data_IF_600490312998
#
_entry.id   IF_600490312998
#
_cell.length_a   1.000
_cell.length_b   1.000
_cell.length_c   1.000
_cell.angle_alpha   90.00
_cell.angle_beta   90.00
_cell.angle_gamma   90.00
#
_symmetry.space_group_name_H-M   'P 1'
#
loop_
_entity.id
_entity.type
_entity.pdbx_description
1 polymer ?
#
# COMPACT_ATOMS: atom_id res chain seq x y z
N UNK A 1 -9.01 -22.55 5.15
CA UNK A 1 -8.15 -21.64 5.70
C UNK A 1 -8.52 -20.47 4.99
N UNK A 2 -9.60 -20.39 3.92
CA UNK A 2 -9.84 -18.60 3.07
C UNK A 2 -10.54 -17.67 3.76
N UNK A 3 -11.25 -17.86 4.94
CA UNK A 3 -12.03 -16.67 5.07
C UNK A 3 -11.70 -15.99 6.74
N UNK A 4 -10.44 -16.42 7.47
CA UNK A 4 -9.89 -15.77 8.55
C UNK A 4 -8.81 -14.88 7.69
N UNK A 5 -8.15 -15.39 6.53
CA UNK A 5 -7.46 -14.59 5.61
C UNK A 5 -7.52 -13.27 5.30
N UNK A 6 -8.77 -13.68 4.29
CA UNK A 6 -9.85 -12.32 3.81
C UNK A 6 -9.99 -11.19 5.15
N UNK A 7 -10.49 -11.59 6.20
CA UNK A 7 -10.69 -10.41 6.97
C UNK A 7 -9.53 -9.67 7.45
N UNK A 8 -8.64 -10.25 7.79
CA UNK A 8 -7.03 -9.85 8.38
C UNK A 8 -6.67 -9.12 7.15
N UNK A 9 -7.08 -9.11 5.97
CA UNK A 9 -6.59 -8.10 5.32
C UNK A 9 -7.48 -6.60 4.99
N UNK A 10 -8.81 -7.42 4.68
CA UNK A 10 -9.69 -5.81 4.73
C UNK A 10 -9.36 -5.26 5.88
N UNK A 11 -9.09 -5.99 7.10
CA UNK A 11 -8.92 -5.06 8.59
C UNK A 11 -7.40 -4.23 8.16
N UNK A 12 -6.98 -4.98 7.61
CA UNK A 12 -5.45 -4.25 7.06
C UNK A 12 -5.73 -2.50 6.53
N UNK A 13 -6.27 -3.13 5.80
CA UNK A 13 -6.44 -2.11 4.29
C UNK A 13 -7.54 -1.31 4.86
N UNK A 14 -8.25 -1.06 5.86
CA UNK A 14 -9.44 -0.29 6.43
C UNK A 14 -8.22 0.87 7.47
N UNK A 15 -7.32 -0.33 8.40
CA UNK A 15 -6.21 0.57 9.25
C UNK A 15 -5.25 1.80 8.00
N UNK A 16 -4.65 1.53 7.24
CA UNK A 16 -3.96 1.43 5.95
C UNK A 16 -4.70 3.06 5.51
N UNK A 17 -5.56 2.44 5.41
CA UNK A 17 -6.15 3.90 4.92
C UNK A 17 -7.59 5.35 5.50
N UNK A 18 -7.51 4.65 6.76
CA UNK A 18 -7.27 5.83 8.11
C UNK A 18 -6.06 6.76 8.18
N UNK A 19 -5.02 5.79 8.36
CA UNK A 19 -3.98 6.24 8.18
C UNK A 19 -3.38 7.30 7.32
N UNK A 20 -3.63 6.95 6.04
CA UNK A 20 -3.58 7.87 4.85
C UNK A 20 -4.66 9.10 4.73
N UNK A 21 -5.71 8.58 5.76
CA UNK A 21 -6.48 9.48 5.64
C UNK A 21 -6.36 10.94 7.13
N UNK A 22 -6.13 10.41 7.87
CA UNK A 22 -5.29 11.55 9.09
C UNK A 22 -3.92 12.03 8.57
N UNK A 23 -3.10 11.49 7.70
CA UNK A 23 -2.12 12.19 7.41
C UNK A 23 -2.08 13.05 5.59
N UNK A 24 -3.80 13.51 5.88
CA UNK A 24 -4.53 14.08 4.88
C UNK A 24 -3.81 13.86 3.31
N UNK A 25 -3.45 12.48 2.82
CA UNK A 25 -3.21 11.91 1.55
C UNK A 25 -4.29 11.44 0.91
N UNK A 26 -3.99 11.45 -0.24
CA UNK A 26 -5.11 10.73 -1.19
C UNK A 26 -4.67 9.56 -1.16
N UNK A 27 -6.09 8.38 -1.02
CA UNK A 27 -5.99 6.95 -1.28
C UNK A 27 -6.13 6.74 -3.03
N UNK A 28 -5.56 6.00 -3.03
CA UNK A 28 -5.46 5.42 -4.54
C UNK A 28 -5.93 4.19 -4.23
N UNK A 29 -6.43 3.39 -5.09
CA UNK A 29 -7.03 2.14 -4.86
C UNK A 29 -7.14 1.25 -5.93
N UNK A 30 -6.80 -0.09 -6.49
CA UNK A 30 -7.77 -0.57 -7.74
C UNK A 30 -8.87 -1.13 -7.71
N UNK A 31 -9.61 -1.52 -8.58
CA UNK A 31 -10.81 -1.46 -8.46
C UNK A 31 -11.30 -3.25 -8.18
N UNK A 32 -10.68 -3.97 -7.94
CA UNK A 32 -10.54 -5.52 -7.37
C UNK A 32 -10.55 -5.17 -5.65
N UNK A 33 -9.57 -4.22 -5.48
CA UNK A 33 -9.16 -4.23 -3.78
C UNK A 33 -10.74 -3.06 -3.29
N UNK A 34 -10.73 -2.27 -4.19
CA UNK A 34 -11.93 -1.45 -3.90
C UNK A 34 -13.41 -2.56 -4.02
N UNK A 35 -13.55 -3.38 -3.99
CA UNK A 35 -14.73 -4.40 -4.80
C UNK A 35 -14.83 -5.45 -3.17
N UNK A 36 -13.25 -5.52 -2.30
CA UNK A 36 -13.49 -6.96 -1.57
C UNK A 36 -14.57 -6.76 -0.30
N UNK A 37 -15.32 -7.79 -0.26
CA UNK A 37 -15.85 -7.88 1.14
C UNK A 37 -15.44 -7.28 2.44
N UNK A 38 -16.50 -6.50 2.77
CA UNK A 38 -16.28 -5.95 4.35
C UNK A 38 -15.23 -5.00 4.28
N UNK A 39 -14.55 -4.20 3.16
CA UNK A 39 -13.67 -3.16 3.02
C UNK A 39 -15.25 -1.77 3.31
N UNK A 40 -14.47 -1.49 4.72
CA UNK A 40 -15.30 0.19 4.35
C UNK A 40 -14.88 1.10 4.37
N UNK A 41 -14.94 1.84 3.51
CA UNK A 41 -14.23 3.04 3.65
C UNK A 41 -14.92 4.36 3.49
N UNK A 42 -16.14 4.13 4.11
CA UNK A 42 -17.22 5.63 4.17
C UNK A 42 -16.74 7.20 4.78
N UNK A 43 -15.70 6.68 5.96
CA UNK A 43 -15.15 8.04 6.58
C UNK A 43 -13.75 8.55 5.77
N UNK A 44 -13.74 7.78 5.14
CA UNK A 44 -12.51 7.96 4.31
C UNK A 44 -12.49 8.82 3.00
N UNK A 45 -11.97 10.36 3.13
CA UNK A 45 -12.79 12.00 2.11
C UNK A 45 -12.07 11.71 0.71
N UNK A 46 -10.82 11.21 0.87
CA UNK A 46 -9.86 11.08 -0.80
C UNK A 46 -9.74 9.85 -1.42
N UNK A 47 -10.82 9.28 -1.99
CA UNK A 47 -10.43 8.15 -1.99
C UNK A 47 -10.43 8.33 -3.89
N UNK A 48 -9.32 7.67 -4.66
CA UNK A 48 -10.18 7.46 -5.90
C UNK A 48 -9.61 5.66 -6.33
N UNK A 49 -10.55 5.28 -7.12
CA UNK A 49 -10.59 4.40 -7.78
C UNK A 49 -10.14 3.92 -9.13
N UNK A 50 -9.09 3.22 -9.06
CA UNK A 50 -8.57 3.39 -10.51
C UNK A 50 -8.06 2.16 -11.44
N UNK A 51 -7.97 1.75 -12.35
CA UNK A 51 -7.56 0.46 -12.89
C UNK A 51 -6.07 0.35 -12.14
N UNK A 52 -5.91 -1.23 -12.52
CA UNK A 52 -4.61 -1.86 -11.66
C UNK A 52 -3.07 -1.34 -12.42
N UNK A 53 -3.67 -1.13 -13.67
CA UNK A 53 -2.71 -0.70 -14.75
C UNK A 53 -2.18 0.63 -14.60
N UNK A 54 -3.11 1.82 -13.81
CA UNK A 54 -2.39 2.95 -13.78
C UNK A 54 -1.90 3.09 -12.48
N UNK A 55 -1.47 2.63 -11.16
CA UNK A 55 -1.29 2.44 -9.74
C UNK A 55 0.31 2.94 -10.53
N UNK A 56 1.01 2.14 -10.85
CA UNK A 56 2.47 2.91 -11.17
C UNK A 56 2.95 3.93 -11.54
N UNK A 57 1.72 4.60 -12.22
CA UNK A 57 2.40 5.68 -13.12
C UNK A 57 1.74 7.13 -11.90
N UNK A 58 0.90 6.78 -11.17
CA UNK A 58 0.10 7.85 -10.50
C UNK A 58 0.09 8.19 -8.77
N UNK A 59 1.07 6.90 -8.20
CA UNK A 59 1.40 6.78 -6.98
C UNK A 59 2.60 7.31 -6.53
N UNK A 60 2.95 8.09 -5.46
CA UNK A 60 4.66 8.42 -4.85
C UNK A 60 4.58 7.46 -3.99
N UNK A 61 3.82 6.31 -3.35
CA UNK A 61 4.28 5.17 -2.64
C UNK A 61 2.97 4.17 -3.34
N UNK A 62 3.54 2.92 -3.07
CA UNK A 62 2.29 1.72 -3.03
C UNK A 62 2.85 0.79 -2.25
N UNK A 63 1.57 0.75 -1.20
CA UNK A 63 1.21 -0.44 -0.18
C UNK A 63 0.61 -1.78 -0.54
N UNK A 64 1.25 -2.56 -0.71
CA UNK A 64 1.09 -4.57 -0.97
C UNK A 64 0.49 -4.90 0.15
N UNK A 65 -0.73 -5.33 0.73
CA UNK A 65 -1.15 -5.78 1.90
C UNK A 65 -1.22 -7.29 1.28
N UNK A 66 -0.74 -8.34 1.96
CA UNK A 66 -0.50 -10.05 1.32
C UNK A 66 0.00 -10.71 1.91
N UNK A 67 0.76 -11.98 1.64
CA UNK A 67 1.30 -12.47 1.62
C UNK A 67 3.21 -12.24 0.71
N UNK A 68 3.82 -12.96 0.89
CA UNK A 68 5.23 -12.49 0.21
C UNK A 68 4.99 -12.60 -1.66
N UNK A 69 4.35 -13.63 -1.56
CA UNK A 69 4.06 -13.70 -3.33
C UNK A 69 3.08 -12.66 -3.79
N UNK A 70 2.27 -12.40 -3.04
CA UNK A 70 1.44 -11.10 -3.52
C UNK A 70 2.69 -10.16 -3.60
N UNK A 71 3.48 -9.88 -3.00
CA UNK A 71 4.55 -8.56 -2.20
C UNK A 71 5.70 -8.65 -3.36
N UNK A 72 5.94 -9.64 -3.70
CA UNK A 72 6.80 -9.47 -4.74
C UNK A 72 6.19 -9.28 -6.36
N UNK A 73 5.44 -10.15 -6.37
CA UNK A 73 4.49 -9.71 -7.76
C UNK A 73 4.08 -8.43 -8.13
N UNK A 74 3.86 -7.61 -7.04
CA UNK A 74 3.58 -6.42 -7.18
C UNK A 74 4.92 -5.59 -7.05
N UNK A 75 5.79 -6.15 -6.90
CA UNK A 75 7.08 -5.07 -6.72
C UNK A 75 7.56 -5.23 -8.03
N UNK A 76 7.74 -6.50 -8.51
CA UNK A 76 7.81 -6.92 -10.31
C UNK A 76 7.04 -5.93 -10.83
N UNK A 77 5.98 -5.76 -10.78
CA UNK A 77 4.97 -5.48 -11.60
C UNK A 77 5.20 -3.81 -11.22
N UNK A 78 5.50 -3.12 -10.65
CA UNK A 78 5.75 -1.94 -10.51
C UNK A 78 7.29 -1.48 -10.42
N UNK A 79 8.31 -2.76 -10.81
CA UNK A 79 9.72 -2.22 -10.86
C UNK A 79 10.05 -1.16 -11.61
N UNK A 80 9.54 -1.23 -13.21
CA UNK A 80 9.40 0.15 -14.13
C UNK A 80 9.07 1.32 -13.94
N UNK A 81 8.53 2.08 -12.73
CA UNK A 81 7.80 2.81 -12.36
C UNK A 81 8.54 3.63 -11.40
N UNK A 82 9.76 3.12 -10.65
CA UNK A 82 10.46 3.74 -10.30
C UNK A 82 9.57 4.31 -8.62
N UNK A 83 8.43 3.51 -8.54
CA UNK A 83 7.67 3.78 -7.60
C UNK A 83 8.33 3.17 -6.70
N UNK A 84 8.00 3.35 -4.92
CA UNK A 84 8.70 2.59 -3.46
C UNK A 84 7.55 1.40 -3.40
N UNK A 85 7.48 0.42 -2.59
CA UNK A 85 6.66 -0.58 -2.54
C UNK A 85 7.05 -0.72 -1.13
N UNK A 86 6.07 -1.04 -0.29
CA UNK A 86 5.89 -1.00 1.30
C UNK A 86 5.00 -2.20 1.00
N UNK A 87 5.66 -3.41 1.41
CA UNK A 87 4.60 -4.83 1.64
C UNK A 87 4.34 -4.77 3.68
N UNK A 88 3.28 -5.04 3.54
CA UNK A 88 2.23 -5.75 4.83
C UNK A 88 1.51 -6.94 4.64
N UNK A 89 2.50 -7.61 5.44
CA UNK A 89 2.29 -8.68 5.96
C UNK A 89 1.84 -9.18 7.01
N UNK A 90 0.83 -9.95 7.69
CA UNK A 90 -0.22 -10.29 8.45
C UNK A 90 0.22 -10.01 10.00
N UNK A 91 1.15 -9.10 10.20
CA UNK A 91 1.15 -8.54 11.35
C UNK A 91 2.46 -8.45 11.36
N UNK A 92 3.50 -8.43 10.36
CA UNK A 92 4.76 -8.07 10.54
C UNK A 92 5.10 -6.83 9.52
N UNK A 93 5.64 -5.81 9.74
CA UNK A 93 5.50 -4.97 8.74
C UNK A 93 7.13 -5.48 7.74
N UNK A 94 6.98 -5.24 6.46
CA UNK A 94 8.10 -6.12 5.75
C UNK A 94 7.99 -4.83 4.53
N UNK A 95 9.51 -4.15 4.75
CA UNK A 95 9.67 -3.11 3.42
C UNK A 95 10.51 -4.25 2.39
N UNK A 96 10.49 -4.10 1.07
CA UNK A 96 10.78 -4.73 -0.10
C UNK A 96 11.67 -3.75 -0.26
N UNK A 97 12.10 -2.47 0.22
CA UNK A 97 12.90 -1.54 -0.41
C UNK A 97 13.74 -1.29 1.02
N UNK A 98 14.36 -2.11 1.22
CA UNK A 98 15.18 -1.86 2.33
C UNK A 98 16.04 -1.13 2.17
N UNK A 99 15.68 0.34 2.13
CA UNK A 99 16.13 1.17 2.14
C UNK A 99 17.23 1.44 3.70
N UNK A 100 18.30 1.10 3.54
CA UNK A 100 19.15 0.88 5.14
C UNK A 100 19.14 2.43 5.42
N UNK A 101 19.18 2.94 6.64
CA UNK A 101 19.03 3.78 7.21
C UNK A 101 20.44 4.25 6.40
N UNK A 102 21.50 3.98 6.43
CA UNK A 102 23.16 4.59 5.71
C UNK A 102 22.76 4.88 4.11
N UNK A 103 21.74 4.83 3.66
CA UNK A 103 21.73 5.25 1.77
C UNK A 103 20.39 6.46 2.11
N UNK A 104 20.23 7.26 3.32
CA UNK A 104 19.57 8.57 3.43
C UNK A 104 21.20 9.63 3.30
N UNK A 105 20.91 10.44 2.19
CA UNK A 105 21.88 10.83 2.13
C UNK A 105 21.80 12.49 3.17
N UNK A 106 23.01 12.35 4.11
CA UNK A 106 22.73 13.51 5.15
C UNK A 106 22.66 14.99 4.78
N UNK A 107 22.11 15.09 3.84
CA UNK A 107 21.69 16.59 3.42
C UNK A 107 20.52 17.13 3.52
N UNK A 108 19.76 16.76 4.52
CA UNK A 108 18.38 17.22 4.55
C UNK A 108 17.62 17.63 5.92
N UNK A 109 19.04 17.80 6.73
CA UNK A 109 18.88 17.84 8.06
C UNK A 109 19.71 19.36 8.15
N UNK A 110 18.60 20.44 6.93
CA UNK A 110 19.14 22.30 7.74
C UNK A 110 17.72 22.70 6.72
N UNK A 111 16.93 22.84 6.42
CA UNK A 111 16.29 24.18 5.95
C UNK A 111 15.05 24.00 6.50
#
# INVERSE_FOLDING_TARGET
MGRAGKRSVTQSLVQIAQTVNDMNLTLIMDVQTANLPTLDLTDIERVKIVKRGLIGEICDLVIVVGGDGSILHAAEALARYRVPVLGVNRGRLGFLADVKPDELPSSYAKY
#
